data_IF_499480082508
#
_entry.id   IF_499480082508
#
_cell.length_a   1.000
_cell.length_b   1.000
_cell.length_c   1.000
_cell.angle_alpha   90.00
_cell.angle_beta   90.00
_cell.angle_gamma   90.00
#
_symmetry.space_group_name_H-M   'P 1'
#
loop_
_entity.id
_entity.type
_entity.pdbx_description
1 polymer ?
#
# COMPACT_ATOMS: atom_id res chain seq x y z
N UNK A 1 8.90 -9.83 6.07
CA UNK A 1 8.90 -9.39 4.42
C UNK A 1 7.95 -8.40 3.96
N UNK A 2 7.88 -7.75 3.34
CA UNK A 2 7.48 -6.62 2.70
C UNK A 2 7.02 -6.64 1.31
N UNK A 3 5.44 -6.22 1.36
CA UNK A 3 5.32 -6.34 -0.37
C UNK A 3 4.58 -4.34 -0.67
N UNK A 4 4.96 -4.73 -1.96
CA UNK A 4 4.72 -3.05 -2.61
C UNK A 4 4.41 -2.85 -4.01
N UNK A 5 3.62 -1.48 -4.67
CA UNK A 5 3.14 -1.40 -6.21
C UNK A 5 2.69 -2.28 -6.89
N UNK A 6 2.61 -4.07 -6.23
CA UNK A 6 2.75 -5.14 -6.93
C UNK A 6 0.81 -5.00 -7.11
N UNK A 7 0.45 -5.27 -6.36
CA UNK A 7 -0.72 -6.05 -6.05
C UNK A 7 -1.51 -5.11 -5.14
N UNK A 8 -2.81 -4.38 -5.85
CA UNK A 8 -3.81 -3.35 -4.27
C UNK A 8 -4.55 -4.22 -3.95
N UNK A 9 -4.02 -5.00 -3.13
CA UNK A 9 -4.78 -5.66 -2.28
C UNK A 9 -3.99 -6.67 -1.04
N UNK A 10 -4.78 -7.24 -0.37
CA UNK A 10 -3.85 -8.52 0.59
C UNK A 10 -2.99 -9.02 -0.55
N UNK A 11 -1.62 -9.82 -0.18
CA UNK A 11 -1.37 -11.09 -0.76
C UNK A 11 -2.14 -12.43 -0.07
N UNK A 12 -2.76 -12.23 1.00
CA UNK A 12 -3.23 -13.39 2.00
C UNK A 12 -2.53 -14.39 2.51
N UNK A 13 -0.89 -14.01 2.40
CA UNK A 13 -0.01 -14.94 2.18
C UNK A 13 0.76 -14.84 4.06
N UNK A 14 0.61 -15.29 5.09
CA UNK A 14 0.91 -15.50 6.34
C UNK A 14 2.42 -15.23 6.79
N UNK A 15 3.32 -15.40 5.60
CA UNK A 15 5.05 -15.07 5.62
C UNK A 15 5.30 -13.35 4.88
N UNK A 16 4.38 -12.34 4.93
CA UNK A 16 4.74 -11.42 4.25
C UNK A 16 3.82 -10.37 5.80
N UNK A 17 4.70 -10.00 6.25
CA UNK A 17 4.05 -9.28 7.48
C UNK A 17 3.86 -7.75 7.44
N UNK A 18 4.34 -7.25 5.82
CA UNK A 18 3.91 -6.06 6.23
C UNK A 18 3.54 -5.46 4.46
N UNK A 19 2.50 -4.33 4.30
CA UNK A 19 2.00 -3.61 2.97
C UNK A 19 2.14 -2.66 2.73
N UNK A 20 3.11 -1.74 2.08
CA UNK A 20 3.27 -0.35 2.44
C UNK A 20 2.12 0.51 1.30
N UNK A 21 1.67 1.09 2.05
CA UNK A 21 -0.12 1.88 1.19
C UNK A 21 0.30 3.29 1.72
N UNK A 22 -1.22 3.90 1.08
CA UNK A 22 -1.33 5.46 1.78
C UNK A 22 -2.65 5.44 2.34
N UNK A 23 -3.39 7.12 2.74
CA UNK A 23 -4.33 7.00 2.95
C UNK A 23 -5.40 7.20 2.04
N UNK A 24 -5.30 7.21 0.88
CA UNK A 24 -6.14 7.32 -0.20
C UNK A 24 -6.31 5.84 -0.59
N UNK A 25 -5.24 5.10 -0.68
CA UNK A 25 -5.40 3.97 -1.48
C UNK A 25 -5.99 3.10 -0.31
N UNK A 26 -5.92 3.15 1.10
CA UNK A 26 -6.41 2.02 2.48
C UNK A 26 -6.32 3.51 3.32
N UNK A 27 -7.26 3.64 3.37
CA UNK A 27 -8.21 4.74 4.20
C UNK A 27 -7.66 4.27 5.95
N UNK A 28 -7.72 4.77 6.82
CA UNK A 28 -7.72 4.52 8.24
C UNK A 28 -8.97 3.65 8.66
N UNK A 29 -10.32 4.10 8.50
CA UNK A 29 -11.61 3.54 8.49
C UNK A 29 -11.48 2.43 7.33
N UNK A 30 -11.02 1.69 6.79
CA UNK A 30 -10.91 0.80 6.06
C UNK A 30 -11.95 -0.78 6.70
N UNK A 31 -12.66 -0.94 6.21
CA UNK A 31 -13.43 -2.43 6.44
C UNK A 31 -12.25 -3.88 5.78
N UNK A 32 -11.94 -3.31 4.63
CA UNK A 32 -10.68 -3.76 3.95
C UNK A 32 -10.11 -5.04 4.85
N UNK A 33 -9.55 -6.34 4.75
CA UNK A 33 -9.04 -7.11 5.47
C UNK A 33 -7.91 -7.57 4.56
N UNK A 34 -6.66 -6.98 5.47
CA UNK A 34 -5.24 -7.86 4.92
C UNK A 34 -5.05 -8.55 6.12
N UNK A 35 -3.81 -9.58 5.74
CA UNK A 35 -3.11 -10.31 6.63
C UNK A 35 -1.85 -10.03 7.18
N UNK A 36 -1.34 -8.76 6.08
CA UNK A 36 -0.04 -8.10 6.45
C UNK A 36 -0.68 -6.72 7.16
N UNK A 37 -0.02 -6.54 7.90
CA UNK A 37 0.00 -5.02 8.74
C UNK A 37 0.48 -3.63 7.96
N UNK A 38 -0.62 -3.12 7.62
CA UNK A 38 -0.55 -1.37 6.67
C UNK A 38 0.22 -0.63 7.25
N UNK A 39 1.29 -0.52 6.29
CA UNK A 39 2.18 0.87 6.75
C UNK A 39 1.75 1.95 5.78
N UNK A 40 1.20 2.74 6.48
CA UNK A 40 0.47 4.30 6.05
C UNK A 40 1.72 4.81 5.07
N UNK A 41 2.20 5.13 4.83
CA UNK A 41 2.78 6.73 4.08
C UNK A 41 2.14 7.99 4.43
N UNK A 42 2.76 9.18 4.64
CA UNK A 42 2.58 10.31 5.11
C UNK A 42 1.40 11.20 3.74
N UNK A 43 2.29 10.53 2.66
CA UNK A 43 1.67 11.12 1.01
C UNK A 43 1.14 10.06 0.33
N UNK A 44 1.17 9.86 -1.06
CA UNK A 44 1.50 9.03 -1.92
C UNK A 44 2.15 7.84 -1.63
N UNK A 45 1.75 6.73 -1.95
CA UNK A 45 2.91 5.43 -1.85
C UNK A 45 3.22 5.07 -3.09
N UNK A 46 3.25 5.58 -3.95
CA UNK A 46 3.50 5.75 -5.32
C UNK A 46 4.85 6.68 -5.62
N UNK A 47 6.10 6.18 -6.24
CA UNK A 47 7.09 6.58 -6.70
C UNK A 47 6.98 6.80 -8.00
N UNK A 48 5.90 8.05 -8.62
CA UNK A 48 6.02 8.45 -9.81
C UNK A 48 6.22 10.01 -9.33
N UNK A 49 7.30 10.73 -10.45
CA UNK A 49 7.65 11.79 -11.14
C UNK A 49 6.97 11.61 -12.38
N UNK A 50 6.03 13.01 -12.47
CA UNK A 50 5.87 13.37 -14.18
C UNK A 50 7.04 13.86 -15.20
N UNK A 51 6.69 13.96 -16.65
CA UNK A 51 7.79 14.16 -17.22
C UNK A 51 7.09 15.97 -16.90
N UNK A 52 8.09 17.21 -17.47
CA UNK A 52 8.39 18.15 -17.44
C UNK A 52 6.57 18.49 -18.38
N UNK A 53 6.50 17.43 -19.33
CA UNK A 53 5.05 17.94 -20.57
C UNK A 53 3.91 17.32 -20.16
N UNK A 54 3.88 16.21 -18.87
CA UNK A 54 2.53 15.50 -18.62
C UNK A 54 2.05 16.82 -17.57
#
# INVERSE_FOLDING_TARGET
QVTWIGYPNTTGLPTIDYRITDAMADPPNTKQKHVEELVRLPNSFLCYTPSPEA
#
